data_IF_044356340475
#
_entry.id   IF_044356340475
#
_cell.length_a   1.000
_cell.length_b   1.000
_cell.length_c   1.000
_cell.angle_alpha   90.00
_cell.angle_beta   90.00
_cell.angle_gamma   90.00
#
_symmetry.space_group_name_H-M   'P 1'
#
loop_
_entity.id
_entity.type
_entity.pdbx_description
1 polymer ?
#
# COMPACT_ATOMS: atom_id res chain seq x y z
N UNK A 1 -0.83 -0.96 0.14
CA UNK A 1 0.03 0.64 -0.25
C UNK A 1 -1.31 0.78 -1.65
N UNK A 2 -1.50 2.01 -1.58
CA UNK A 2 -1.96 2.34 -3.13
C UNK A 2 -1.24 3.62 -3.62
N UNK A 3 -1.24 3.84 -4.58
CA UNK A 3 -0.35 5.10 -5.39
C UNK A 3 -0.69 5.36 -6.57
N UNK A 4 -0.93 7.03 -6.87
CA UNK A 4 -1.22 7.23 -8.03
C UNK A 4 -0.48 7.83 -8.73
N UNK A 5 -0.69 7.77 -10.23
CA UNK A 5 0.32 8.62 -11.43
C UNK A 5 -0.46 9.25 -12.41
N UNK A 6 -0.37 10.40 -12.04
CA UNK A 6 -1.11 11.24 -13.61
C UNK A 6 0.34 11.36 -14.53
N UNK A 7 -0.93 11.14 -15.55
CA UNK A 7 -0.05 11.01 -17.03
C UNK A 7 -1.05 12.08 -17.77
N UNK A 8 -0.09 12.90 -18.64
CA UNK A 8 -0.28 14.12 -19.98
C UNK A 8 -1.19 12.91 -20.75
N UNK A 9 -1.79 12.36 -20.70
CA UNK A 9 -2.24 10.75 -21.78
C UNK A 9 -3.43 11.48 -22.51
N UNK A 10 -3.73 11.25 -23.92
CA UNK A 10 -4.86 11.35 -24.90
C UNK A 10 -5.55 10.28 -24.87
N UNK A 11 -7.13 9.88 -25.38
CA UNK A 11 -7.80 8.93 -25.75
C UNK A 11 -7.69 8.94 -27.15
N UNK A 12 -7.51 7.60 -28.00
CA UNK A 12 -7.58 6.92 -28.75
C UNK A 12 -8.70 6.06 -29.09
N UNK A 13 -9.41 6.07 -30.16
CA UNK A 13 -10.59 5.11 -30.48
C UNK A 13 -11.89 5.36 -29.89
N UNK A 14 -12.99 4.39 -30.09
CA UNK A 14 -14.26 4.26 -29.43
C UNK A 14 -14.48 3.11 -28.58
N UNK A 15 -15.28 3.10 -27.81
CA UNK A 15 -15.96 1.93 -27.59
C UNK A 15 -15.33 1.27 -26.38
N UNK A 16 -15.04 0.07 -26.81
CA UNK A 16 -14.02 -1.27 -26.34
C UNK A 16 -12.52 -1.15 -27.10
N UNK A 17 -12.28 -0.36 -28.33
CA UNK A 17 -10.99 0.34 -28.64
C UNK A 17 -10.74 1.30 -28.35
N UNK A 18 -10.69 1.73 -27.01
CA UNK A 18 -10.01 2.95 -26.65
C UNK A 18 -8.93 3.11 -26.07
N UNK A 19 -7.71 3.81 -26.46
CA UNK A 19 -6.19 3.36 -25.95
C UNK A 19 -5.78 4.40 -25.27
N UNK A 20 -5.23 4.77 -24.32
CA UNK A 20 -4.14 5.72 -23.66
C UNK A 20 -2.50 5.36 -24.32
N UNK A 21 -2.16 5.66 -25.29
CA UNK A 21 -0.87 4.80 -25.20
C UNK A 21 0.04 6.08 -24.47
N UNK A 22 0.24 7.08 -24.18
CA UNK A 22 0.60 7.76 -23.07
C UNK A 22 1.03 6.71 -21.36
N UNK A 23 -0.15 6.67 -21.43
CA UNK A 23 -0.55 6.07 -20.00
C UNK A 23 -0.05 4.36 -20.04
N UNK A 24 -0.13 3.65 -21.09
CA UNK A 24 0.34 1.76 -21.62
C UNK A 24 1.89 2.30 -21.20
N UNK A 25 2.61 3.63 -22.23
CA UNK A 25 3.82 3.45 -21.93
C UNK A 25 4.82 4.11 -20.26
N UNK A 26 3.62 4.54 -19.55
CA UNK A 26 3.77 4.61 -18.14
C UNK A 26 3.81 4.00 -17.78
N UNK A 27 2.91 2.87 -17.35
CA UNK A 27 3.14 1.77 -16.59
C UNK A 27 4.00 0.38 -17.21
N UNK A 28 4.22 0.83 -18.41
CA UNK A 28 5.30 -0.41 -18.57
C UNK A 28 7.08 0.19 -18.19
N UNK A 29 6.93 1.10 -18.25
CA UNK A 29 8.10 1.64 -17.26
C UNK A 29 8.26 1.62 -15.71
N UNK A 30 6.79 2.07 -15.39
CA UNK A 30 7.30 1.86 -14.00
C UNK A 30 7.28 0.05 -13.63
N UNK A 31 6.53 -1.08 -14.34
CA UNK A 31 6.63 -2.27 -14.21
C UNK A 31 8.36 -2.72 -14.69
N UNK A 32 9.06 -2.23 -15.55
CA UNK A 32 10.77 -2.46 -15.89
C UNK A 32 10.90 -1.91 -14.13
N UNK A 33 10.87 -0.53 -14.25
CA UNK A 33 11.64 -0.15 -12.74
C UNK A 33 11.04 -1.32 -11.48
N UNK A 34 10.28 -1.47 -11.21
CA UNK A 34 9.83 -2.49 -10.35
C UNK A 34 10.72 -3.67 -10.28
N UNK A 35 10.67 -4.49 -11.91
CA UNK A 35 11.94 -5.72 -11.80
C UNK A 35 13.24 -5.44 -10.93
N UNK A 36 13.47 -4.11 -11.68
CA UNK A 36 15.02 -4.07 -11.30
C UNK A 36 15.06 -3.57 -9.71
N UNK A 37 13.82 -4.21 -9.10
CA UNK A 37 13.91 -3.42 -7.86
C UNK A 37 13.97 -4.96 -7.22
N UNK A 38 14.83 -4.72 -6.39
CA UNK A 38 15.23 -6.64 -5.15
C UNK A 38 13.67 -6.55 -4.23
N UNK A 39 13.31 -5.09 -4.23
CA UNK A 39 11.87 -5.49 -3.11
C UNK A 39 10.84 -5.97 -3.26
N UNK A 40 10.74 -6.44 -4.55
CA UNK A 40 9.84 -6.61 -5.61
C UNK A 40 10.19 -8.10 -6.20
N UNK A 41 10.89 -9.06 -6.06
CA UNK A 41 11.80 -10.24 -5.84
C UNK A 41 11.25 -11.36 -5.62
N UNK A 42 10.56 -12.51 -6.37
CA UNK A 42 9.64 -13.11 -6.07
C UNK A 42 8.03 -12.79 -6.39
N UNK A 43 7.44 -11.08 -6.33
CA UNK A 43 6.25 -11.10 -6.30
C UNK A 43 5.68 -11.06 -8.13
N UNK A 44 4.47 -11.23 -7.88
CA UNK A 44 3.69 -11.61 -9.02
C UNK A 44 2.98 -9.89 -9.70
N UNK A 45 2.95 -9.75 -10.75
CA UNK A 45 2.21 -8.43 -11.35
C UNK A 45 0.98 -8.59 -12.23
N UNK A 46 0.26 -7.67 -12.13
CA UNK A 46 -1.25 -7.72 -13.02
C UNK A 46 -1.47 -6.34 -13.42
N UNK A 47 -1.90 -5.97 -14.68
CA UNK A 47 -2.40 -4.88 -15.33
C UNK A 47 -3.66 -5.57 -15.67
N UNK A 48 -4.47 -4.12 -15.50
CA UNK A 48 -5.99 -4.15 -15.30
C UNK A 48 -6.44 -2.56 -15.70
N UNK A 49 -6.97 -2.91 -17.40
CA UNK A 49 -7.95 -1.74 -17.90
C UNK A 49 -8.95 -1.80 -17.79
N UNK A 50 -9.42 -0.44 -16.82
CA UNK A 50 -10.10 -0.02 -16.43
C UNK A 50 -11.76 0.21 -17.45
N UNK A 51 -11.18 0.35 -18.67
CA UNK A 51 -12.29 0.59 -19.78
C UNK A 51 -11.47 0.16 -21.20
N UNK A 52 -12.03 -1.40 -21.21
CA UNK A 52 -12.30 -2.23 -22.36
C UNK A 52 -10.70 -2.71 -22.40
N UNK A 53 -10.89 -3.97 -23.57
CA UNK A 53 -9.49 -4.83 -23.63
C UNK A 53 -8.50 -3.89 -24.41
N UNK A 54 -8.68 -2.96 -25.13
CA UNK A 54 -7.64 -2.49 -26.12
C UNK A 54 -6.34 -2.03 -25.54
N UNK A 55 -6.42 -1.42 -24.67
CA UNK A 55 -5.36 -1.02 -23.34
C UNK A 55 -4.94 -1.97 -22.83
N UNK A 56 -5.13 -2.90 -22.62
CA UNK A 56 -4.35 -4.13 -21.56
C UNK A 56 -3.77 -5.05 -22.99
N UNK A 57 -4.27 -5.16 -24.09
CA UNK A 57 -3.26 -5.56 -25.14
C UNK A 57 -2.23 -4.90 -25.80
N UNK A 58 -2.20 -3.49 -25.96
CA UNK A 58 -1.43 -2.67 -26.12
C UNK A 58 0.03 -2.93 -25.13
N UNK A 59 -0.58 -2.73 -24.08
CA UNK A 59 0.48 -2.51 -22.72
C UNK A 59 0.82 -3.94 -22.82
N UNK A 60 0.03 -5.12 -22.98
CA UNK A 60 0.97 -6.73 -23.24
C UNK A 60 1.66 -6.43 -24.11
N UNK A 61 1.58 -6.08 -25.71
CA UNK A 61 2.15 -6.10 -26.38
C UNK A 61 3.52 -5.04 -26.00
N UNK A 62 3.61 -4.26 -25.43
CA UNK A 62 4.88 -3.00 -25.13
C UNK A 62 5.69 -4.12 -24.23
N UNK A 63 5.21 -4.48 -22.93
CA UNK A 63 5.53 -5.46 -22.01
C UNK A 63 6.59 -6.87 -22.65
N UNK A 64 6.01 -7.43 -24.01
CA UNK A 64 6.60 -8.27 -24.49
C UNK A 64 7.90 -8.07 -25.36
N UNK A 65 7.76 -6.49 -25.90
CA UNK A 65 8.98 -5.72 -26.56
C UNK A 65 10.35 -5.33 -25.25
N UNK A 66 9.72 -4.99 -24.01
CA UNK A 66 10.61 -4.45 -23.25
C UNK A 66 11.05 -5.37 -21.85
N UNK A 67 10.51 -6.41 -21.53
CA UNK A 67 10.68 -7.13 -20.39
C UNK A 67 10.72 -8.50 -21.17
N UNK A 68 10.66 -8.88 -22.13
CA UNK A 68 9.88 -10.56 -22.89
C UNK A 68 9.41 -11.72 -22.42
N UNK A 69 9.65 -12.56 -23.04
CA UNK A 69 8.76 -13.83 -22.36
C UNK A 69 9.05 -14.53 -20.97
N UNK A 70 10.15 -14.89 -20.93
CA UNK A 70 10.88 -15.25 -19.76
C UNK A 70 10.73 -14.63 -18.12
N UNK A 71 9.99 -13.51 -18.15
CA UNK A 71 10.50 -12.83 -16.97
C UNK A 71 8.64 -12.22 -17.06
N UNK A 72 8.21 -12.02 -18.20
CA UNK A 72 6.71 -12.28 -18.07
C UNK A 72 6.09 -13.56 -17.32
N UNK A 73 6.33 -15.10 -17.72
CA UNK A 73 5.83 -15.74 -17.41
C UNK A 73 6.53 -16.14 -15.88
N UNK A 74 7.60 -15.85 -15.46
CA UNK A 74 8.36 -15.71 -14.05
C UNK A 74 7.68 -14.65 -12.88
N UNK A 75 7.10 -13.89 -13.28
CA UNK A 75 6.04 -12.86 -12.88
C UNK A 75 5.15 -13.09 -12.85
N UNK A 76 4.24 -13.80 -13.42
CA UNK A 76 3.17 -14.34 -13.93
C UNK A 76 2.12 -12.94 -14.11
N UNK A 77 2.46 -12.24 -14.84
CA UNK A 77 2.50 -10.57 -15.48
C UNK A 77 1.12 -11.32 -16.30
N UNK A 78 0.26 -10.43 -16.16
CA UNK A 78 -1.01 -10.80 -16.64
C UNK A 78 -1.62 -9.35 -17.04
N UNK A 79 -1.92 -9.03 -18.31
CA UNK A 79 -2.55 -7.82 -19.19
C UNK A 79 -3.77 -8.11 -19.32
N UNK A 80 -5.24 -7.80 -18.51
CA UNK A 80 -6.38 -7.86 -18.98
C UNK A 80 -7.32 -7.40 -18.22
N UNK A 81 -8.65 -7.30 -18.30
CA UNK A 81 -10.04 -6.50 -18.11
C UNK A 81 -10.30 -7.27 -16.31
N UNK A 82 -11.21 -6.45 -15.58
CA UNK A 82 -11.49 -6.75 -14.21
C UNK A 82 -11.87 -8.21 -14.63
N UNK A 83 -12.32 -9.10 -15.93
CA UNK A 83 -13.17 -10.22 -16.04
C UNK A 83 -11.83 -11.52 -15.96
N UNK A 84 -10.89 -11.03 -16.61
CA UNK A 84 -9.46 -11.91 -16.47
C UNK A 84 -9.08 -12.10 -15.05
N UNK A 85 -9.78 -11.32 -14.56
CA UNK A 85 -8.82 -11.37 -13.06
C UNK A 85 -9.55 -12.05 -11.83
N UNK A 86 -10.89 -12.29 -12.85
CA UNK A 86 -11.85 -13.27 -11.55
C UNK A 86 -11.38 -14.10 -10.82
N UNK A 87 -11.29 -14.12 -9.81
CA UNK A 87 -10.63 -15.34 -8.64
C UNK A 87 -9.25 -14.83 -8.51
N UNK A 88 -8.74 -14.42 -9.38
CA UNK A 88 -7.33 -14.40 -9.48
C UNK A 88 -6.73 -13.19 -9.02
N UNK A 89 -5.59 -13.27 -7.87
CA UNK A 89 -4.74 -12.47 -7.42
C UNK A 89 -3.57 -12.42 -7.73
N UNK A 90 -2.44 -11.03 -7.85
CA UNK A 90 -1.09 -9.95 -7.84
C UNK A 90 -0.74 -9.50 -6.64
N UNK A 91 0.60 -9.70 -6.78
CA UNK A 91 1.09 -9.03 -5.35
C UNK A 91 1.42 -7.75 -5.45
N UNK A 92 1.31 -7.07 -6.73
CA UNK A 92 1.10 -5.77 -7.19
C UNK A 92 0.12 -5.82 -8.51
N UNK A 93 -0.85 -5.22 -8.83
CA UNK A 93 -1.63 -4.14 -9.66
C UNK A 93 -1.59 -3.51 -9.99
N UNK A 94 -1.36 -3.00 -11.22
CA UNK A 94 -1.00 -1.43 -12.33
C UNK A 94 -2.90 -1.06 -12.64
N UNK A 95 -3.60 -0.19 -12.25
CA UNK A 95 -4.97 -0.26 -12.82
C UNK A 95 -4.89 1.18 -13.87
N UNK A 96 -5.25 0.76 -15.21
CA UNK A 96 -4.94 1.73 -16.20
C UNK A 96 -6.78 2.29 -16.49
N UNK A 97 -6.57 3.39 -16.11
CA UNK A 97 -8.11 4.59 -16.14
C UNK A 97 -8.16 5.02 -17.51
N UNK A 98 -7.45 4.86 -18.37
CA UNK A 98 -7.42 4.53 -20.01
C UNK A 98 -8.49 6.12 -20.98
N UNK A 99 -9.66 6.40 -19.56
CA UNK A 99 -9.74 7.93 -20.05
C UNK A 99 -9.42 9.22 -20.08
N UNK A 100 -9.41 10.34 -20.69
CA UNK A 100 -8.29 11.07 -20.45
C UNK A 100 -9.71 12.67 -21.16
N UNK A 101 -9.69 13.76 -20.67
CA UNK A 101 -10.07 15.05 -20.62
C UNK A 101 -9.91 15.28 -22.31
N UNK A 102 -10.80 15.67 -22.97
CA UNK A 102 -10.69 16.34 -23.95
C UNK A 102 -11.47 17.90 -23.85
N UNK A 103 -10.41 18.62 -24.02
CA UNK A 103 -10.80 19.73 -24.58
C UNK A 103 -10.98 20.68 -23.41
N UNK A 104 -11.23 20.30 -22.56
CA UNK A 104 -11.24 21.39 -21.23
C UNK A 104 -13.10 20.01 -20.66
N UNK A 105 -13.35 19.63 -21.14
CA UNK A 105 -14.64 18.85 -21.23
C UNK A 105 -14.47 17.26 -20.00
N UNK A 106 -15.32 18.00 -19.29
CA UNK A 106 -15.82 17.24 -18.05
C UNK A 106 -15.81 15.33 -18.71
N UNK A 107 -15.25 14.32 -18.24
CA UNK A 107 -15.51 13.28 -18.65
C UNK A 107 -16.66 12.51 -18.22
N UNK A 108 -17.04 11.53 -19.31
CA UNK A 108 -18.61 11.18 -19.27
C UNK A 108 -18.52 10.25 -17.76
N UNK A 109 -19.71 10.65 -17.82
CA UNK A 109 -20.16 9.64 -15.78
C UNK A 109 -20.14 8.75 -16.13
N UNK A 110 -19.84 7.87 -15.18
CA UNK A 110 -19.72 6.17 -15.14
C UNK A 110 -20.29 6.20 -13.45
N UNK A 111 -21.60 5.75 -13.44
CA UNK A 111 -22.13 5.04 -11.99
C UNK A 111 -22.64 3.19 -12.32
N UNK A 112 -23.51 3.13 -13.53
CA UNK A 112 -23.88 1.81 -13.39
C UNK A 112 -23.28 0.85 -12.57
N UNK A 113 -24.29 0.17 -12.27
CA UNK A 113 -23.63 -1.14 -11.47
C UNK A 113 -22.81 -2.52 -11.70
N UNK A 114 -23.05 -2.65 -13.44
CA UNK A 114 -21.96 -3.45 -13.91
C UNK A 114 -20.43 -2.54 -13.86
N UNK A 115 -20.29 -1.54 -14.31
CA UNK A 115 -18.94 -0.72 -13.81
C UNK A 115 -18.87 -0.88 -12.49
N UNK A 116 -19.80 -0.78 -11.15
CA UNK A 116 -19.41 -0.82 -9.99
C UNK A 116 -18.52 -2.45 -9.59
N UNK A 117 -19.72 -2.82 -10.36
CA UNK A 117 -18.49 -4.73 -9.99
C UNK A 117 -17.35 -5.08 -10.72
N UNK A 118 -17.06 -4.20 -11.55
CA UNK A 118 -15.65 -4.51 -12.02
C UNK A 118 -14.81 -3.44 -11.68
N UNK A 119 -15.27 -2.31 -10.98
CA UNK A 119 -13.99 -1.88 -10.09
C UNK A 119 -13.70 -2.30 -8.99
N UNK A 120 -15.22 -3.16 -8.21
CA UNK A 120 -14.32 -3.72 -7.11
C UNK A 120 -13.27 -4.82 -7.13
N UNK A 121 -13.87 -5.57 -8.03
CA UNK A 121 -13.05 -6.87 -9.11
C UNK A 121 -11.41 -6.32 -8.96
N UNK A 122 -11.50 -5.03 -9.40
CA UNK A 122 -9.73 -4.24 -10.38
C UNK A 122 -9.12 -4.51 -8.89
N UNK A 123 -9.92 -3.40 -8.19
CA UNK A 123 -9.45 -2.70 -6.73
C UNK A 123 -9.14 -3.84 -5.57
N UNK A 124 -9.75 -4.83 -5.28
CA UNK A 124 -9.50 -6.20 -5.05
C UNK A 124 -8.69 -7.12 -5.07
N UNK A 125 -7.80 -7.02 -6.23
CA UNK A 125 -7.15 -8.12 -6.26
C UNK A 125 -5.34 -7.87 -6.70
N UNK A 126 -5.23 -6.64 -5.84
CA UNK A 126 -3.74 -6.30 -5.50
C UNK A 126 -3.93 -7.01 -3.53
N UNK A 127 -2.64 -7.92 -3.34
CA UNK A 127 -2.46 -8.40 -1.99
C UNK A 127 -1.98 -7.01 -1.79
N UNK A 128 -0.64 -6.77 -2.15
CA UNK A 128 0.36 -6.06 -1.78
C UNK A 128 0.13 -4.58 -1.80
N UNK A 129 0.14 -4.12 -3.46
CA UNK A 129 0.40 -3.03 -3.83
C UNK A 129 -0.96 -2.73 -5.26
N UNK A 130 -1.30 -1.64 -4.69
CA UNK A 130 -1.84 -0.89 -6.10
C UNK A 130 -1.66 0.10 -6.57
N UNK A 131 -1.36 0.52 -7.62
CA UNK A 131 -0.93 1.47 -8.31
C UNK A 131 -2.06 1.53 -9.71
N UNK A 132 -2.57 3.51 -9.19
CA UNK A 132 -3.66 3.66 -10.23
C UNK A 132 -2.86 4.83 -11.40
N UNK A 133 -2.52 4.27 -12.72
CA UNK A 133 -2.57 5.48 -13.84
C UNK A 133 -3.39 6.28 -14.24
N UNK A 134 -3.47 7.32 -14.41
CA UNK A 134 -4.96 8.06 -15.13
C UNK A 134 -4.53 9.28 -15.54
N UNK A 135 -5.17 9.79 -16.68
CA UNK A 135 -5.01 11.09 -17.08
C UNK A 135 -6.11 12.59 -16.50
N UNK A 136 -6.85 11.74 -16.43
CA UNK A 136 -8.04 12.89 -15.31
C UNK A 136 -7.95 13.14 -14.36
N UNK A 137 -7.63 14.37 -13.93
CA UNK A 137 -7.85 14.79 -12.63
C UNK A 137 -9.38 14.78 -11.75
N UNK A 138 -8.90 15.11 -10.83
CA UNK A 138 -10.42 15.19 -9.68
C UNK A 138 -11.77 16.33 -10.52
N UNK A 139 -10.63 16.90 -10.88
CA UNK A 139 -11.55 18.73 -11.32
C UNK A 139 -12.44 18.11 -13.49
N UNK A 140 -11.55 16.80 -13.89
CA UNK A 140 -12.44 16.67 -14.70
C UNK A 140 -13.45 15.56 -14.88
N UNK A 141 -13.71 15.03 -13.60
CA UNK A 141 -14.66 13.80 -13.34
C UNK A 141 -15.90 14.60 -11.92
N UNK A 142 -17.17 14.39 -12.59
CA UNK A 142 -18.25 14.24 -11.93
C UNK A 142 -18.11 13.66 -9.88
N UNK A 143 -17.90 14.42 -8.95
CA UNK A 143 -18.08 13.20 -7.56
C UNK A 143 -18.84 12.41 -7.67
N UNK A 144 -20.00 11.80 -8.58
CA UNK A 144 -21.00 10.51 -8.09
C UNK A 144 -19.88 9.78 -8.85
N UNK A 145 -19.21 10.05 -10.49
CA UNK A 145 -18.65 9.26 -11.04
C UNK A 145 -17.96 8.17 -10.20
N UNK A 146 -17.85 6.53 -10.61
CA UNK A 146 -16.87 5.92 -10.19
C UNK A 146 -15.37 6.11 -10.15
N UNK A 147 -14.97 6.99 -11.19
CA UNK A 147 -13.23 7.20 -11.45
C UNK A 147 -13.04 8.21 -10.35
N UNK A 148 -14.23 8.99 -10.28
CA UNK A 148 -13.92 10.26 -8.93
C UNK A 148 -13.51 9.56 -7.54
N UNK A 149 -14.32 8.67 -7.64
CA UNK A 149 -14.35 7.92 -6.36
C UNK A 149 -13.07 7.12 -6.13
N UNK A 150 -12.57 6.42 -7.33
CA UNK A 150 -11.25 5.88 -6.92
C UNK A 150 -10.30 6.61 -6.93
N UNK A 151 -10.51 7.30 -8.10
CA UNK A 151 -9.17 8.42 -7.68
C UNK A 151 -9.09 9.01 -6.08
N UNK A 152 -9.97 9.70 -5.53
CA UNK A 152 -9.91 10.26 -4.48
C UNK A 152 -9.64 9.29 -3.41
N UNK A 153 -9.98 7.95 -3.55
CA UNK A 153 -9.54 7.31 -2.95
C UNK A 153 -8.30 6.64 -2.73
N UNK A 154 -7.70 6.80 -3.73
CA UNK A 154 -6.47 6.33 -3.96
C UNK A 154 -5.57 7.19 -3.89
N UNK A 155 -6.16 8.62 -3.80
CA UNK A 155 -4.94 10.03 -3.05
C UNK A 155 -4.76 10.49 -2.40
N UNK A 156 -6.34 10.46 -1.25
CA UNK A 156 -6.53 10.33 -0.21
C UNK A 156 -7.41 8.93 0.84
N UNK A 157 -6.12 7.85 0.38
CA UNK A 157 -6.41 6.75 1.18
C UNK A 157 -7.14 7.21 2.67
N UNK A 158 -8.51 6.95 3.00
CA UNK A 158 -9.00 7.01 4.11
C UNK A 158 -8.73 5.75 4.55
N UNK A 159 -7.29 5.74 5.13
CA UNK A 159 -6.94 5.07 6.62
C UNK A 159 -8.47 4.96 7.28
N UNK A 160 -9.07 3.72 6.65
CA UNK A 160 -10.03 3.66 7.84
C UNK A 160 -9.15 3.70 9.47
N UNK A 161 -9.58 4.48 10.15
CA UNK A 161 -8.91 4.96 11.26
C UNK A 161 -9.47 3.55 12.03
N UNK A 162 -8.70 2.69 11.92
CA UNK A 162 -8.77 1.21 12.84
C UNK A 162 -8.78 2.17 13.99
N UNK A 163 -9.80 2.03 14.77
CA UNK A 163 -10.86 3.28 15.63
C UNK A 163 -9.50 3.01 16.20
N UNK A 164 -8.81 4.10 16.54
CA UNK A 164 -7.36 4.79 17.54
C UNK A 164 -8.35 5.02 18.64
N UNK A 165 -8.61 3.45 19.73
CA UNK A 165 -9.18 3.64 20.87
C UNK A 165 -8.86 4.60 21.49
N UNK A 166 -9.40 5.16 21.95
CA UNK A 166 -8.88 6.91 22.94
C UNK A 166 -8.31 6.38 24.00
N UNK A 167 -7.01 6.13 24.00
CA UNK A 167 -6.01 5.90 24.93
C UNK A 167 -5.74 7.25 25.45
N UNK A 168 -5.85 7.07 27.31
CA UNK A 168 -5.61 8.32 27.70
C UNK A 168 -3.94 7.95 27.98
N UNK A 169 -2.90 8.51 27.40
CA UNK A 169 -1.68 8.61 27.87
C UNK A 169 -1.09 9.10 29.26
N UNK A 170 -1.97 9.47 30.01
CA UNK A 170 -1.67 9.92 31.46
C UNK A 170 -2.31 8.47 32.18
N UNK A 171 -2.69 7.75 31.60
CA UNK A 171 -3.38 6.70 32.13
C UNK A 171 -2.91 5.27 31.94
N UNK A 172 -2.13 5.08 30.51
CA UNK A 172 -1.48 4.42 30.27
C UNK A 172 -0.17 4.36 30.92
N UNK A 173 0.43 5.58 31.09
CA UNK A 173 1.56 5.92 32.08
C UNK A 173 1.44 5.50 33.73
N UNK A 174 0.30 5.70 33.88
CA UNK A 174 -0.14 5.46 35.12
C UNK A 174 0.26 4.13 35.56
N UNK A 175 -0.21 2.88 34.69
CA UNK A 175 -0.59 1.86 34.60
C UNK A 175 0.71 1.26 34.23
N UNK A 176 1.41 1.83 33.39
CA UNK A 176 3.22 1.30 32.88
C UNK A 176 4.09 1.44 34.24
N UNK A 177 3.63 2.63 35.04
CA UNK A 177 4.69 2.38 36.17
C UNK A 177 4.10 2.21 37.31
N UNK A 178 3.38 1.19 37.45
CA UNK A 178 2.74 0.14 38.61
C UNK A 178 3.61 -0.16 39.24
N UNK A 179 3.74 -0.76 40.26
CA UNK A 179 4.83 -1.95 40.96
C UNK A 179 3.98 -3.03 40.34
N UNK A 180 3.10 -3.09 40.19
CA UNK A 180 2.15 -4.64 40.19
C UNK A 180 1.82 -4.86 38.45
N UNK A 181 2.59 -4.12 37.59
CA UNK A 181 1.88 -4.37 36.21
C UNK A 181 1.84 -5.19 35.59
N UNK A 182 3.05 -6.09 36.31
CA UNK A 182 2.81 -7.42 35.76
C UNK A 182 1.36 -8.70 35.87
N UNK A 183 0.73 -7.84 36.98
CA UNK A 183 -0.33 -8.63 37.63
C UNK A 183 -1.44 -7.64 36.94
N UNK A 184 -1.42 -6.54 36.13
CA UNK A 184 -2.43 -6.13 35.74
C UNK A 184 -2.56 -6.44 34.04
N UNK A 185 -4.15 -6.59 33.58
CA UNK A 185 -4.21 -7.19 32.43
C UNK A 185 -3.79 -5.90 31.29
N UNK A 186 -3.48 -6.14 29.98
CA UNK A 186 -2.54 -5.18 29.27
C UNK A 186 -3.71 -4.62 28.96
N UNK A 187 -3.88 -3.31 28.91
CA UNK A 187 -5.09 -2.54 28.54
C UNK A 187 -5.10 -2.75 26.43
N UNK A 188 -6.24 -2.87 26.10
CA UNK A 188 -6.56 -3.14 24.39
C UNK A 188 -6.28 -1.57 23.95
N UNK A 189 -5.43 -1.40 22.73
CA UNK A 189 -5.37 -2.56 21.71
C UNK A 189 -4.53 -3.38 21.90
N UNK A 190 -3.46 -3.08 23.12
CA UNK A 190 -1.90 -3.33 23.08
C UNK A 190 -1.73 -4.64 23.15
N UNK A 191 -0.81 -5.66 22.71
CA UNK A 191 -0.70 -7.05 22.95
C UNK A 191 0.40 -6.95 24.27
N UNK A 192 1.60 -6.28 24.34
CA UNK A 192 2.33 -5.84 24.97
C UNK A 192 2.48 -4.94 25.88
N UNK A 193 3.62 -5.01 27.08
CA UNK A 193 3.60 -3.87 28.02
C UNK A 193 4.92 -3.29 27.26
N UNK A 194 5.77 -4.03 26.40
CA UNK A 194 6.78 -3.38 25.64
C UNK A 194 6.28 -2.06 24.90
N UNK A 195 4.75 -2.75 24.03
CA UNK A 195 4.17 -1.71 23.31
C UNK A 195 3.86 -0.50 23.65
N UNK A 196 3.82 -0.13 24.76
CA UNK A 196 2.98 0.94 26.05
C UNK A 196 4.26 1.82 26.20
N UNK A 197 5.38 1.07 26.33
CA UNK A 197 6.42 1.45 26.84
C UNK A 197 6.98 2.44 25.75
N UNK A 198 6.95 1.77 24.50
CA UNK A 198 8.04 1.98 23.11
C UNK A 198 6.84 3.59 22.93
N UNK A 199 5.35 3.45 22.85
CA UNK A 199 4.38 4.42 22.59
C UNK A 199 4.67 5.05 23.34
N UNK A 200 4.50 5.45 24.89
CA UNK A 200 4.63 6.30 25.87
C UNK A 200 6.31 7.24 25.27
N UNK A 201 7.34 6.70 25.14
CA UNK A 201 8.62 7.24 25.01
C UNK A 201 8.64 7.86 23.55
N UNK A 202 7.89 7.49 22.64
CA UNK A 202 7.85 8.22 21.35
C UNK A 202 6.62 9.46 21.40
N UNK A 203 5.55 9.41 21.87
CA UNK A 203 4.62 10.09 22.87
C UNK A 203 4.92 11.41 23.45
N UNK A 204 5.85 11.14 23.79
CA UNK A 204 6.68 12.51 25.05
C UNK A 204 7.28 12.89 24.05
N UNK A 205 7.71 12.87 22.93
CA UNK A 205 8.90 13.52 22.09
C UNK A 205 7.81 14.26 20.97
N UNK A 206 6.68 14.30 21.40
CA UNK A 206 5.38 15.46 20.54
C UNK A 206 5.23 14.31 19.19
N UNK A 207 4.92 13.22 19.10
CA UNK A 207 5.07 12.41 17.99
C UNK A 207 3.59 11.87 18.10
N UNK A 208 2.61 11.90 17.17
CA UNK A 208 1.11 11.47 17.11
C UNK A 208 1.56 9.40 16.91
N UNK A 209 1.02 9.00 17.73
CA UNK A 209 0.84 7.43 17.48
C UNK A 209 0.26 6.54 17.22
N UNK A 210 -0.11 5.55 16.57
CA UNK A 210 -1.59 5.08 16.61
C UNK A 210 -1.25 3.30 16.62
N UNK A 211 -1.39 2.90 17.86
CA UNK A 211 -1.26 1.45 18.36
C UNK A 211 -1.79 0.20 17.11
N UNK A 212 -1.51 -0.55 17.06
CA UNK A 212 -1.98 -1.99 16.36
C UNK A 212 -2.92 -1.18 14.94
N UNK A 213 -1.82 -0.40 14.33
CA UNK A 213 -2.34 -0.15 12.78
C UNK A 213 -2.48 -1.31 11.90
N UNK A 214 -3.37 -0.89 10.76
CA UNK A 214 -3.86 -1.63 10.06
C UNK A 214 -3.38 -1.34 8.92
N UNK A 215 -2.45 -2.10 8.07
CA UNK A 215 -2.60 -1.83 6.47
C UNK A 215 -2.42 -3.22 5.54
N UNK A 216 -3.18 -3.07 4.46
CA UNK A 216 -3.38 -4.38 3.70
C UNK A 216 -3.33 -6.00 4.48
N UNK A 217 -4.41 -5.85 5.50
CA UNK A 217 -4.61 -6.95 5.79
C UNK A 217 -3.33 -7.51 6.91
N UNK A 218 -2.38 -6.49 7.27
CA UNK A 218 -1.58 -6.80 8.34
C UNK A 218 -1.76 -5.70 9.38
N UNK A 219 -1.26 -5.86 10.54
CA UNK A 219 -0.95 -5.18 12.01
C UNK A 219 0.22 -4.77 12.39
N UNK A 220 0.87 -3.78 12.35
CA UNK A 220 1.61 -3.26 12.67
C UNK A 220 1.27 -2.60 14.27
N UNK A 221 2.64 -2.74 14.74
CA UNK A 221 2.40 -2.79 16.22
C UNK A 221 1.89 -1.29 16.75
N UNK A 222 2.99 0.05 16.53
CA UNK A 222 3.04 1.21 16.56
C UNK A 222 3.45 1.94 14.68
N UNK A 223 2.26 2.87 14.38
CA UNK A 223 2.70 3.68 13.39
C UNK A 223 2.83 5.53 13.58
N UNK A 224 3.55 5.63 13.75
CA UNK A 224 4.42 6.97 14.02
C UNK A 224 3.72 8.11 12.84
N UNK A 225 3.06 9.19 13.15
CA UNK A 225 3.08 9.91 11.90
C UNK A 225 4.14 11.00 11.67
N UNK A 226 4.32 11.32 10.73
CA UNK A 226 5.52 12.48 10.57
C UNK A 226 5.22 13.42 9.38
N UNK A 227 5.77 14.53 9.06
CA UNK A 227 5.45 15.49 8.12
C UNK A 227 4.99 14.85 6.82
N UNK A 228 6.02 13.82 6.71
CA UNK A 228 6.14 13.85 4.78
C UNK A 228 5.80 11.90 4.52
N UNK A 229 5.61 11.35 5.63
CA UNK A 229 5.28 10.17 5.91
C UNK A 229 5.17 9.63 7.19
N UNK A 230 4.75 8.36 7.06
CA UNK A 230 4.97 7.51 8.44
C UNK A 230 5.75 6.64 8.77
N UNK A 231 6.24 6.10 10.34
CA UNK A 231 6.77 5.30 10.53
C UNK A 231 6.40 3.96 11.01
N UNK A 232 6.71 2.62 10.49
CA UNK A 232 5.97 1.82 11.22
C UNK A 232 6.55 1.10 12.02
N UNK A 233 6.73 0.70 13.44
CA UNK A 233 7.21 0.46 14.58
C UNK A 233 6.69 -1.45 15.14
N UNK A 234 7.94 -1.89 15.16
CA UNK A 234 7.58 -3.48 15.65
C UNK A 234 8.31 -3.42 16.61
N UNK A 235 7.29 -3.81 17.60
CA UNK A 235 7.80 -4.09 18.77
C UNK A 235 8.39 -5.44 19.50
N UNK A 236 9.66 -6.28 18.74
CA UNK A 236 9.53 -7.56 18.96
C UNK A 236 10.68 -7.80 20.23
N UNK A 237 9.67 -8.14 21.25
CA UNK A 237 10.28 -8.95 22.26
C UNK A 237 11.49 -9.95 22.01
N UNK A 238 12.07 -10.35 23.00
CA UNK A 238 13.58 -11.33 23.61
C UNK A 238 13.17 -12.82 22.89
N UNK A 239 12.00 -13.10 22.69
CA UNK A 239 11.58 -14.76 22.43
C UNK A 239 12.11 -14.88 20.96
N UNK A 240 13.35 -15.81 21.09
CA UNK A 240 13.36 -16.13 19.88
C UNK A 240 13.44 -15.92 18.12
N UNK A 241 14.33 -15.68 17.87
CA UNK A 241 14.43 -15.47 16.60
C UNK A 241 15.15 -16.63 15.16
N UNK A 242 14.84 -17.83 15.49
CA UNK A 242 15.81 -19.22 14.61
C UNK A 242 15.68 -18.84 13.36
N UNK A 243 16.07 -19.42 12.05
CA UNK A 243 16.16 -18.88 10.50
C UNK A 243 14.75 -18.35 9.66
N UNK A 244 13.59 -19.42 10.02
CA UNK A 244 12.71 -19.62 9.99
C UNK A 244 12.15 -18.42 10.09
N UNK A 245 12.21 -17.48 11.25
CA UNK A 245 11.93 -16.02 11.97
C UNK A 245 12.14 -14.99 10.94
N UNK A 246 13.38 -15.22 10.60
CA UNK A 246 14.23 -14.33 9.74
C UNK A 246 13.72 -13.84 8.77
N UNK A 247 13.20 -15.04 7.91
CA UNK A 247 12.97 -14.55 6.59
C UNK A 247 10.97 -13.95 6.56
N UNK A 248 10.73 -14.01 7.11
CA UNK A 248 9.20 -14.20 7.66
C UNK A 248 8.77 -12.25 8.37
N UNK A 249 10.52 -11.71 9.08
CA UNK A 249 10.45 -10.71 9.36
C UNK A 249 11.24 -9.66 7.81
N UNK A 250 11.99 -10.36 7.21
CA UNK A 250 12.58 -10.10 5.88
C UNK A 250 11.26 -9.56 4.67
N UNK A 251 10.05 -10.70 4.53
CA UNK A 251 9.30 -10.41 3.98
C UNK A 251 8.39 -9.29 4.72
N UNK A 252 8.01 -9.04 5.36
CA UNK A 252 7.46 -7.90 6.29
C UNK A 252 8.06 -6.68 6.11
N UNK A 253 9.27 -6.33 6.37
CA UNK A 253 10.24 -5.26 6.09
C UNK A 253 10.23 -5.04 4.49
N UNK A 254 9.90 -5.98 3.80
CA UNK A 254 10.21 -5.86 2.37
C UNK A 254 8.86 -5.45 1.98
N UNK A 255 7.55 -5.77 2.40
CA UNK A 255 5.85 -5.36 2.38
C UNK A 255 5.76 -3.84 2.30
N UNK A 256 6.42 -3.23 3.83
CA UNK A 256 6.04 -1.86 4.32
C UNK A 256 7.51 -1.16 3.56
N UNK A 257 7.89 -1.43 3.09
CA UNK A 257 8.81 -0.51 1.74
C UNK A 257 8.32 -0.34 0.61
N UNK A 258 7.53 -1.62 0.17
CA UNK A 258 6.82 -1.47 -0.74
C UNK A 258 5.89 -0.40 -0.39
N UNK A 259 5.25 -0.55 0.50
CA UNK A 259 4.07 0.25 0.89
C UNK A 259 4.14 2.26 1.06
N UNK A 260 5.51 2.37 0.60
CA UNK A 260 6.06 3.96 1.15
C UNK A 260 6.82 4.22 2.45
N UNK A 261 6.51 3.13 3.44
CA UNK A 261 6.69 2.95 4.43
C UNK A 261 8.37 2.60 5.20
N UNK A 262 8.73 3.66 6.31
CA UNK A 262 9.74 2.86 6.49
C UNK A 262 9.85 1.91 8.04
N UNK A 263 10.18 0.93 8.13
CA UNK A 263 10.26 0.25 9.08
C UNK A 263 11.40 0.34 10.35
N UNK A 264 11.14 0.61 10.95
CA UNK A 264 12.29 0.53 12.51
C UNK A 264 11.79 -1.04 13.66
N UNK A 265 12.77 -1.96 13.29
CA UNK A 265 12.49 -2.78 14.69
C UNK A 265 13.31 -2.45 15.75
N UNK A 266 12.53 -2.01 16.34
CA UNK A 266 13.66 -2.17 18.34
C UNK A 266 13.77 -3.64 18.61
N UNK A 267 14.69 -3.82 18.67
CA UNK A 267 15.05 -5.14 19.27
C UNK A 267 15.37 -4.76 20.66
N UNK A 268 14.44 -5.38 21.28
CA UNK A 268 14.44 -4.92 23.10
C UNK A 268 15.41 -5.06 23.95
N UNK A 269 16.42 -4.19 24.04
CA UNK A 269 17.95 -4.00 24.86
C UNK A 269 17.39 -2.79 25.32
N UNK A 270 16.65 -2.39 26.17
CA UNK A 270 16.22 -0.91 26.60
C UNK A 270 16.91 -1.69 28.04
N UNK A 271 17.85 -1.83 28.31
CA UNK A 271 18.61 -2.00 29.81
C UNK A 271 18.06 -1.25 30.66
N UNK A 272 17.38 -1.40 31.84
CA UNK A 272 16.52 -0.27 32.64
C UNK A 272 17.88 0.28 33.58
N UNK A 273 18.80 -0.22 33.23
CA UNK A 273 20.26 0.18 33.98
C UNK A 273 21.00 1.60 33.19
N UNK A 274 20.23 2.10 32.41
CA UNK A 274 21.14 3.64 32.40
C UNK A 274 22.48 3.30 31.80
N UNK A 275 23.00 2.49 30.84
CA UNK A 275 24.05 2.52 30.30
C UNK A 275 24.19 2.37 28.70
N UNK A 276 23.84 3.21 28.02
CA UNK A 276 23.67 2.91 26.28
C UNK A 276 24.24 1.69 25.66
N UNK A 277 24.01 1.19 24.79
CA UNK A 277 24.61 0.34 23.97
C UNK A 277 24.05 0.49 22.90
N UNK A 278 25.22 1.14 21.62
CA UNK A 278 24.77 1.76 20.82
C UNK A 278 23.72 0.72 19.55
N UNK A 279 22.64 1.49 19.33
CA UNK A 279 22.01 1.42 18.31
C UNK A 279 22.41 1.41 17.16
N UNK A 280 22.61 0.20 16.00
CA UNK A 280 22.88 0.20 14.48
C UNK A 280 21.94 0.27 13.86
N UNK A 281 21.76 1.47 13.53
CA UNK A 281 20.76 2.46 12.22
C UNK A 281 21.50 1.34 10.88
N UNK A 282 20.53 0.34 10.65
CA UNK A 282 20.73 -0.27 9.07
C UNK A 282 19.88 0.71 8.51
N UNK A 283 20.73 1.55 7.25
CA UNK A 283 20.48 2.20 6.22
C UNK A 283 19.89 0.93 5.16
#
# INVERSE_FOLDING_TARGET
>A
CKTTHVIEGYRRGRSQHIENEPEAKAIVKQIVECLEDQAYDGKSFGVISLLGGAQATLIAKLLMQEVGHDEIENRRLLCGTPYDFQGDERHVIFLSMVDAPEDGKICRMVRDSETQRRFNVATSRAKDQLWLFHSPTLNDLRTECLRYQLLEHCQNPTVEQARVGDYDVDELERLAKSEKRDQIKIPEPFDSWFEIDVLLKISKRGYRVIPQYEISNRRIDLYVEGLKGGLAVECNGDKWHGPDQFNKDMERQRHFSLCGKSLIGEKSTLNIDGKRKETRMIN
#
